data_IF_825940309704
#
_entry.id   IF_825940309704
#
_cell.length_a   1.000
_cell.length_b   1.000
_cell.length_c   1.000
_cell.angle_alpha   90.00
_cell.angle_beta   90.00
_cell.angle_gamma   90.00
#
_symmetry.space_group_name_H-M   'P 1'
#
loop_
_entity.id
_entity.type
_entity.pdbx_description
1 polymer ?
#
# COMPACT_ATOMS: atom_id res chain seq x y z
N UNK A 1 -27.00 -20.59 -27.97
CA UNK A 1 -25.82 -21.68 -26.85
C UNK A 1 -26.56 -21.53 -25.43
N UNK A 2 -27.78 -22.50 -25.02
CA UNK A 2 -28.84 -21.90 -24.03
C UNK A 2 -27.64 -21.28 -22.67
N UNK A 3 -28.77 -20.57 -22.20
CA UNK A 3 -28.13 -19.78 -20.90
C UNK A 3 -28.28 -20.55 -19.71
N UNK A 4 -28.11 -22.07 -18.91
CA UNK A 4 -28.31 -22.84 -18.15
C UNK A 4 -27.16 -23.20 -17.33
N UNK A 5 -26.49 -22.31 -16.66
CA UNK A 5 -25.31 -23.30 -15.68
C UNK A 5 -25.49 -22.31 -14.68
N UNK A 6 -26.12 -21.05 -13.90
CA UNK A 6 -26.04 -20.66 -12.85
C UNK A 6 -27.18 -21.54 -11.40
N UNK A 7 -26.20 -22.86 -11.62
CA UNK A 7 -26.63 -23.34 -10.36
C UNK A 7 -25.63 -22.65 -9.02
N UNK A 8 -26.65 -21.96 -8.48
CA UNK A 8 -26.75 -21.40 -6.97
C UNK A 8 -26.37 -22.69 -6.08
N UNK A 9 -25.17 -22.57 -5.48
CA UNK A 9 -24.52 -23.78 -4.89
C UNK A 9 -25.08 -22.88 -2.80
N UNK A 10 -25.87 -23.78 -2.09
CA UNK A 10 -26.62 -23.20 -1.41
C UNK A 10 -25.70 -22.27 -0.23
N UNK A 11 -26.07 -21.33 0.16
CA UNK A 11 -25.49 -20.78 1.35
C UNK A 11 -24.54 -21.81 2.36
N UNK A 12 -23.63 -21.89 2.35
CA UNK A 12 -23.22 -22.45 3.88
C UNK A 12 -22.75 -21.84 4.72
N UNK A 13 -22.96 -22.24 6.11
CA UNK A 13 -22.91 -21.26 7.50
C UNK A 13 -21.36 -20.67 6.90
N UNK A 14 -21.46 -19.58 7.37
CA UNK A 14 -20.11 -18.82 7.44
C UNK A 14 -18.90 -19.22 8.10
N UNK A 15 -19.16 -20.44 8.88
CA UNK A 15 -17.64 -21.25 9.44
C UNK A 15 -17.22 -22.13 8.70
N UNK A 16 -17.98 -23.16 7.68
CA UNK A 16 -17.66 -24.14 6.59
C UNK A 16 -17.03 -23.49 5.46
N UNK A 17 -16.98 -22.24 5.31
CA UNK A 17 -16.27 -21.88 4.06
C UNK A 17 -15.34 -21.07 4.35
N UNK A 18 -14.77 -20.69 5.22
CA UNK A 18 -13.01 -19.90 5.84
C UNK A 18 -12.68 -21.18 6.51
N UNK A 19 -12.12 -22.27 5.55
CA UNK A 19 -11.26 -23.26 6.00
C UNK A 19 -9.60 -23.19 5.78
N UNK A 20 -8.99 -21.92 5.69
CA UNK A 20 -7.45 -21.96 5.33
C UNK A 20 -6.79 -20.83 6.92
N UNK A 21 -5.99 -21.23 6.86
CA UNK A 21 -4.92 -20.24 7.81
C UNK A 21 -5.15 -18.47 7.63
N UNK A 22 -5.37 -17.68 8.69
CA UNK A 22 -5.48 -16.24 8.81
C UNK A 22 -4.63 -15.59 9.04
N UNK A 23 -3.25 -16.89 9.54
CA UNK A 23 -2.04 -15.44 10.53
C UNK A 23 -1.10 -16.87 11.06
N UNK A 24 0.16 -16.57 11.32
CA UNK A 24 0.72 -17.62 12.28
C UNK A 24 0.52 -17.73 13.47
N UNK A 25 -0.24 -16.80 13.58
CA UNK A 25 -0.32 -17.34 15.31
C UNK A 25 -1.88 -17.75 15.41
N UNK A 26 -2.29 -18.90 15.93
CA UNK A 26 -3.41 -19.69 16.04
C UNK A 26 -4.08 -18.81 16.65
N UNK A 27 -3.84 -18.51 18.02
CA UNK A 27 -4.49 -18.14 19.27
C UNK A 27 -5.76 -16.62 18.74
N UNK A 28 -5.24 -16.17 17.67
CA UNK A 28 -6.04 -15.42 17.05
C UNK A 28 -6.97 -15.52 16.00
N UNK A 29 -6.57 -17.17 15.43
CA UNK A 29 -7.63 -17.16 14.08
C UNK A 29 -8.99 -17.22 14.32
N UNK A 30 -9.44 -17.50 14.97
CA UNK A 30 -11.15 -17.88 15.61
C UNK A 30 -11.75 -16.53 15.64
N UNK A 31 -10.95 -15.39 16.20
CA UNK A 31 -11.73 -14.45 16.73
C UNK A 31 -11.64 -13.63 15.09
N UNK A 32 -10.49 -13.43 14.02
CA UNK A 32 -10.48 -13.10 13.08
C UNK A 32 -11.32 -13.43 12.06
N UNK A 33 -11.71 -15.11 12.24
CA UNK A 33 -12.61 -16.10 11.45
C UNK A 33 -14.13 -14.83 11.29
N UNK A 34 -14.32 -15.05 12.78
CA UNK A 34 -15.54 -13.99 13.05
C UNK A 34 -15.91 -12.88 12.14
N UNK A 35 -14.84 -11.90 12.22
CA UNK A 35 -14.51 -10.57 11.79
C UNK A 35 -14.98 -11.14 10.36
N UNK A 36 -14.39 -11.84 9.85
CA UNK A 36 -14.58 -12.32 8.12
C UNK A 36 -16.37 -12.53 7.73
N UNK A 37 -16.40 -13.62 8.79
CA UNK A 37 -18.13 -13.51 8.52
C UNK A 37 -18.60 -12.69 8.90
N UNK A 38 -18.90 -11.82 9.89
CA UNK A 38 -19.37 -10.39 10.25
C UNK A 38 -19.32 -9.18 8.67
N UNK A 39 -18.12 -9.49 8.07
CA UNK A 39 -17.54 -8.66 6.76
C UNK A 39 -18.44 -8.95 5.81
N UNK A 40 -18.54 -10.62 5.62
CA UNK A 40 -19.57 -11.08 4.40
C UNK A 40 -21.05 -10.86 4.95
N UNK A 41 -21.45 -10.38 5.95
CA UNK A 41 -23.20 -10.41 6.74
C UNK A 41 -23.10 -8.87 6.06
N UNK A 42 -22.39 -7.86 6.67
CA UNK A 42 -22.21 -6.59 6.16
C UNK A 42 -22.51 -6.41 4.47
N UNK A 43 -22.04 -6.99 3.65
CA UNK A 43 -22.07 -6.76 2.33
C UNK A 43 -23.17 -7.23 1.90
N UNK A 44 -23.61 -8.29 1.85
CA UNK A 44 -24.91 -9.30 1.62
C UNK A 44 -25.71 -8.62 2.56
N UNK A 45 -26.16 -8.07 3.63
CA UNK A 45 -27.51 -7.06 4.01
C UNK A 45 -27.24 -5.53 2.93
N UNK A 46 -26.51 -5.28 2.61
CA UNK A 46 -26.43 -3.86 2.45
C UNK A 46 -26.54 -3.87 0.63
N UNK A 47 -25.59 -5.07 -0.02
CA UNK A 47 -25.87 -5.15 -1.99
C UNK A 47 -27.48 -5.76 -1.81
N UNK A 48 -27.64 -6.69 -1.15
CA UNK A 48 -28.33 -8.25 -1.51
C UNK A 48 -27.61 -8.97 -2.46
N UNK A 49 -27.83 -10.34 -1.74
CA UNK A 49 -27.00 -11.50 -2.16
C UNK A 49 -26.77 -11.87 -3.48
N UNK A 50 -28.19 -11.14 -4.49
CA UNK A 50 -27.92 -11.21 -5.91
C UNK A 50 -27.02 -10.42 -6.44
N UNK A 51 -26.46 -9.25 -6.34
CA UNK A 51 -26.02 -8.10 -7.01
C UNK A 51 -24.77 -8.40 -6.36
N UNK A 52 -23.78 -9.74 -5.41
CA UNK A 52 -22.71 -9.77 -4.95
C UNK A 52 -22.20 -11.19 -6.12
N UNK A 53 -21.56 -11.09 -7.32
CA UNK A 53 -20.41 -11.92 -7.68
C UNK A 53 -19.78 -13.06 -7.43
N UNK A 54 -18.69 -11.97 -6.45
CA UNK A 54 -18.06 -12.65 -5.41
C UNK A 54 -17.73 -11.79 -4.21
N UNK A 55 -17.09 -12.37 -2.91
CA UNK A 55 -16.39 -11.70 -1.79
C UNK A 55 -14.81 -12.17 -1.50
N UNK A 56 -13.99 -11.19 -2.15
CA UNK A 56 -12.79 -12.44 -2.22
C UNK A 56 -11.51 -11.43 -1.56
N UNK A 57 -11.18 -12.03 -0.10
CA UNK A 57 -9.84 -11.75 0.66
C UNK A 57 -8.60 -11.47 0.04
N UNK A 58 -7.96 -10.59 0.54
CA UNK A 58 -6.78 -10.28 -0.22
C UNK A 58 -6.02 -10.24 0.96
N UNK A 59 -4.58 -9.41 0.41
CA UNK A 59 -3.60 -9.06 1.12
C UNK A 59 -3.27 -10.30 2.39
N UNK A 60 -2.68 -9.96 3.19
CA UNK A 60 -1.91 -11.14 4.28
C UNK A 60 -2.49 -12.12 4.59
N UNK A 61 -3.46 -11.56 5.31
CA UNK A 61 -4.66 -12.43 5.44
C UNK A 61 -5.32 -13.36 4.45
N UNK A 62 -5.10 -13.55 3.60
CA UNK A 62 -5.64 -14.77 2.40
C UNK A 62 -4.60 -15.39 2.40
N UNK A 63 -3.07 -15.22 2.60
CA UNK A 63 -2.02 -16.01 2.56
C UNK A 63 -1.74 -16.43 3.74
N UNK A 64 -2.11 -16.53 5.22
CA UNK A 64 -2.34 -16.73 6.12
C UNK A 64 -1.17 -16.48 6.99
N UNK A 65 -0.83 -15.17 6.27
CA UNK A 65 0.38 -14.28 7.16
C UNK A 65 -0.02 -12.85 7.71
N UNK A 66 -1.39 -13.07 8.11
CA UNK A 66 -2.03 -11.71 8.61
C UNK A 66 -1.35 -10.97 10.27
N UNK A 67 -1.19 -10.17 10.45
CA UNK A 67 -0.25 -9.82 11.58
C UNK A 67 -1.47 -9.30 12.28
N UNK A 68 -1.13 -10.28 13.43
CA UNK A 68 -2.41 -9.98 14.63
C UNK A 68 -1.37 -9.69 15.98
N UNK A 69 -1.54 -9.00 16.70
CA UNK A 69 -1.37 -8.39 18.37
C UNK A 69 -1.83 -9.09 19.29
N UNK A 70 -1.32 -9.71 20.44
CA UNK A 70 -2.21 -9.93 21.60
C UNK A 70 -2.17 -8.26 22.13
N UNK A 71 -4.01 -7.93 22.26
CA UNK A 71 -4.28 -6.65 23.06
C UNK A 71 -4.17 -6.61 24.01
N UNK A 72 -4.63 -6.02 24.93
CA UNK A 72 -5.37 -5.92 26.79
C UNK A 72 -6.86 -6.51 26.76
N UNK A 73 -7.30 -6.12 25.52
CA UNK A 73 -8.94 -6.43 26.00
C UNK A 73 -9.12 -7.49 25.10
N UNK A 74 -8.50 -6.84 23.13
CA UNK A 74 -9.01 -7.36 22.42
C UNK A 74 -7.87 -7.45 21.33
N UNK A 75 -7.58 -8.58 20.62
CA UNK A 75 -6.36 -8.70 19.09
C UNK A 75 -6.81 -7.50 18.69
N UNK A 76 -5.28 -7.21 18.34
CA UNK A 76 -5.51 -6.18 17.04
C UNK A 76 -4.74 -6.53 15.88
N UNK A 77 -5.24 -6.26 15.14
CA UNK A 77 -4.47 -6.22 13.50
C UNK A 77 -3.89 -5.44 13.33
N UNK A 78 -2.68 -5.58 12.52
CA UNK A 78 -1.67 -4.73 12.45
C UNK A 78 -1.44 -4.29 10.91
N UNK A 79 -2.43 -3.31 10.72
CA UNK A 79 -2.94 -2.96 9.14
C UNK A 79 -4.15 -3.19 8.68
N UNK A 80 -4.70 -3.50 7.86
CA UNK A 80 -5.99 -3.81 7.60
C UNK A 80 -6.38 -5.47 6.85
N UNK A 81 -8.12 -5.67 7.19
CA UNK A 81 -8.05 -6.82 6.47
C UNK A 81 -9.04 -6.25 4.75
N UNK A 82 -8.49 -6.20 3.75
CA UNK A 82 -8.74 -6.27 2.16
C UNK A 82 -9.53 -6.86 1.76
N UNK A 83 -10.74 -6.22 1.20
CA UNK A 83 -11.64 -7.29 0.45
C UNK A 83 -11.37 -7.00 -1.17
N UNK A 84 -12.02 -7.76 -2.13
CA UNK A 84 -12.54 -7.44 -3.51
C UNK A 84 -13.86 -7.81 -3.47
N UNK A 85 -14.92 -6.83 -3.53
CA UNK A 85 -16.42 -7.13 -4.43
C UNK A 85 -16.06 -7.06 -5.41
N UNK A 86 -16.55 -8.30 -6.09
CA UNK A 86 -17.40 -8.37 -7.55
C UNK A 86 -18.36 -8.25 -7.82
N UNK A 87 -18.34 -7.11 -8.47
CA UNK A 87 -20.43 -7.04 -8.68
C UNK A 87 -20.26 -7.37 -10.16
N UNK A 88 -22.16 -7.46 -10.61
CA UNK A 88 -22.16 -7.63 -12.15
C UNK A 88 -21.56 -6.20 -12.20
N UNK A 89 -21.72 -6.54 -14.33
CA UNK A 89 -21.61 -5.51 -14.98
C UNK A 89 -22.83 -4.69 -15.08
N UNK A 90 -23.97 -4.54 -14.97
CA UNK A 90 -25.57 -4.43 -15.03
C UNK A 90 -25.77 -3.19 -13.81
N UNK A 91 -24.97 -3.15 -12.91
CA UNK A 91 -25.57 -2.23 -11.80
C UNK A 91 -25.31 -0.94 -11.58
N UNK A 92 -25.60 0.29 -11.04
CA UNK A 92 -24.98 1.56 -10.65
C UNK A 92 -23.29 1.68 -10.05
N UNK A 93 -22.40 1.11 -10.63
CA UNK A 93 -20.98 1.04 -10.10
C UNK A 93 -20.86 2.41 -9.56
N UNK A 94 -20.79 3.56 -10.31
CA UNK A 94 -20.40 4.96 -9.46
C UNK A 94 -21.35 5.14 -8.22
N UNK A 95 -22.63 5.07 -7.84
CA UNK A 95 -23.42 4.93 -6.59
C UNK A 95 -22.97 3.92 -5.74
N UNK A 96 -23.01 2.66 -6.14
CA UNK A 96 -22.04 1.72 -4.88
C UNK A 96 -20.84 1.86 -4.76
N UNK A 97 -20.09 2.65 -5.82
CA UNK A 97 -18.85 2.38 -5.47
C UNK A 97 -18.51 3.71 -3.94
N UNK A 98 -19.60 4.88 -4.06
CA UNK A 98 -19.45 6.09 -3.09
C UNK A 98 -20.23 4.96 -1.55
N UNK A 99 -20.49 4.43 -1.84
CA UNK A 99 -21.06 3.44 -0.17
C UNK A 99 -20.46 2.19 0.21
N UNK A 100 -19.19 2.26 -0.54
CA UNK A 100 -18.30 1.02 0.24
C UNK A 100 -17.25 1.71 1.34
N UNK A 101 -16.95 3.05 1.08
CA UNK A 101 -16.38 3.37 2.33
C UNK A 101 -17.01 3.49 3.29
N UNK A 102 -18.24 3.75 3.46
CA UNK A 102 -18.94 3.72 4.57
C UNK A 102 -19.24 2.22 5.03
N UNK A 103 -20.01 1.48 4.48
CA UNK A 103 -19.80 0.00 4.53
C UNK A 103 -18.62 -0.62 5.38
N UNK A 104 -16.99 0.13 4.42
CA UNK A 104 -15.72 -0.60 5.41
C UNK A 104 -15.38 0.11 7.12
N UNK A 105 -16.35 1.25 7.22
CA UNK A 105 -16.08 1.91 8.34
C UNK A 105 -17.49 1.65 9.38
N UNK A 106 -18.14 0.95 8.82
CA UNK A 106 -19.30 0.24 9.62
C UNK A 106 -18.89 -1.41 10.09
N UNK A 107 -18.34 -1.74 8.98
CA UNK A 107 -17.54 -3.73 9.62
C UNK A 107 -16.76 -3.04 10.23
N UNK A 108 -16.10 -2.10 10.31
CA UNK A 108 -14.93 -1.96 11.09
C UNK A 108 -15.11 -1.98 12.59
N UNK A 109 -15.95 -0.63 12.85
CA UNK A 109 -16.76 -0.60 14.06
C UNK A 109 -17.62 -1.58 14.72
N UNK A 110 -18.06 -3.02 13.73
CA UNK A 110 -18.85 -4.17 14.48
C UNK A 110 -17.98 -5.04 14.60
N UNK A 111 -16.22 -5.14 14.05
CA UNK A 111 -15.73 -5.78 14.59
C UNK A 111 -15.10 -5.55 15.47
N UNK A 112 -15.23 -4.57 16.36
CA UNK A 112 -14.57 -3.47 16.97
C UNK A 112 -14.06 -4.02 18.59
N UNK A 113 -15.17 -5.08 18.68
CA UNK A 113 -15.50 -5.74 20.05
C UNK A 113 -14.89 -6.99 20.47
N UNK A 114 -14.60 -7.47 19.01
CA UNK A 114 -14.12 -8.94 19.51
C UNK A 114 -12.24 -8.41 18.82
N UNK A 115 -12.09 -7.74 17.85
CA UNK A 115 -10.36 -7.22 16.74
C UNK A 115 -10.74 -5.42 16.73
N UNK A 116 -9.46 -5.10 17.01
CA UNK A 116 -9.31 -3.99 16.58
C UNK A 116 -8.90 -3.90 15.12
N UNK A 117 -9.72 -3.35 14.24
CA UNK A 117 -9.01 -4.06 13.32
C UNK A 117 -9.72 -2.80 12.23
N UNK A 118 -9.21 -2.09 10.52
CA UNK A 118 -9.57 -1.61 9.66
C UNK A 118 -9.96 -2.78 8.11
N UNK A 119 -11.03 -2.16 8.51
CA UNK A 119 -11.51 -3.40 7.38
C UNK A 119 -11.90 -2.36 5.99
N UNK A 120 -11.51 -2.56 5.29
CA UNK A 120 -11.36 -1.89 3.43
C UNK A 120 -12.16 -3.24 2.22
N UNK A 121 -13.58 -2.31 1.73
CA UNK A 121 -14.04 -3.42 0.28
C UNK A 121 -13.80 -2.19 -0.84
N UNK A 122 -13.04 -3.04 -1.79
CA UNK A 122 -12.81 -2.66 -2.93
C UNK A 122 -14.06 -3.02 -4.29
N UNK A 123 -14.63 -1.92 -4.03
CA UNK A 123 -15.88 -2.76 -5.42
C UNK A 123 -14.97 -2.95 -6.84
N UNK A 124 -15.03 -3.93 -7.62
CA UNK A 124 -14.76 -3.94 -8.76
C UNK A 124 -15.63 -4.49 -10.01
N UNK A 125 -16.13 -4.35 -11.01
CA UNK A 125 -17.22 -4.94 -11.95
C UNK A 125 -16.26 -6.24 -12.17
N UNK A 126 -17.01 -7.37 -12.45
CA UNK A 126 -16.71 -8.53 -13.41
C UNK A 126 -15.52 -8.50 -14.16
N UNK A 127 -16.09 -7.51 -15.29
CA UNK A 127 -15.31 -6.79 -16.55
C UNK A 127 -13.69 -6.67 -15.70
N UNK A 128 -13.51 -6.05 -14.85
CA UNK A 128 -12.63 -5.52 -14.47
C UNK A 128 -11.76 -6.76 -14.67
N UNK A 129 -11.63 -8.18 -14.17
CA UNK A 129 -10.60 -9.11 -13.67
C UNK A 129 -10.63 -9.41 -14.82
N UNK A 130 -11.39 -9.55 -16.61
CA UNK A 130 -10.86 -10.21 -17.86
C UNK A 130 -9.96 -8.98 -18.29
N UNK A 131 -10.70 -8.28 -18.18
CA UNK A 131 -9.87 -6.51 -19.42
C UNK A 131 -9.41 -5.53 -18.59
N UNK A 132 -9.03 -5.36 -17.40
CA UNK A 132 -8.41 -4.32 -16.51
C UNK A 132 -7.68 -4.84 -15.47
N UNK A 133 -7.41 -5.65 -15.05
CA UNK A 133 -6.66 -6.09 -14.03
C UNK A 133 -5.02 -6.81 -14.85
N UNK A 134 -4.60 -5.69 -15.13
CA UNK A 134 -2.94 -5.65 -15.64
C UNK A 134 -1.74 -6.79 -14.95
N UNK A 135 -0.81 -6.78 -15.20
CA UNK A 135 0.30 -7.99 -14.54
C UNK A 135 1.23 -6.53 -13.46
N UNK A 136 0.83 -6.73 -12.50
CA UNK A 136 1.06 -5.39 -11.01
C UNK A 136 1.05 -6.75 -10.39
N UNK A 137 1.81 -6.17 -8.40
CA UNK A 137 2.29 -7.16 -7.35
C UNK A 137 0.80 -7.36 -6.88
N UNK A 138 -0.03 -6.05 -7.00
CA UNK A 138 -1.17 -6.74 -6.64
C UNK A 138 -2.43 -8.01 -7.47
N UNK A 139 -1.99 -7.20 -8.63
CA UNK A 139 -2.84 -8.72 -9.15
C UNK A 139 -2.18 -10.03 -9.02
N UNK A 140 -0.37 -10.17 -8.83
CA UNK A 140 0.02 -11.40 -8.70
C UNK A 140 -0.86 -12.00 -7.31
N UNK A 141 -0.68 -10.95 -6.55
CA UNK A 141 -0.73 -11.71 -5.17
C UNK A 141 -2.07 -12.11 -5.08
N UNK A 142 -3.36 -11.47 -5.82
CA UNK A 142 -4.56 -11.57 -6.03
C UNK A 142 -4.69 -13.02 -6.59
N UNK A 143 -4.07 -13.22 -7.35
CA UNK A 143 -4.61 -14.17 -8.29
C UNK A 143 -3.78 -15.78 -7.51
N UNK A 144 -2.40 -15.31 -7.21
CA UNK A 144 -2.10 -16.66 -6.26
C UNK A 144 -2.51 -16.73 -4.78
N UNK A 145 -2.76 -16.26 -4.05
CA UNK A 145 -3.04 -16.00 -2.66
C UNK A 145 -4.66 -15.68 -2.54
N UNK A 146 -5.46 -14.78 -3.65
CA UNK A 146 -6.81 -14.31 -2.81
C UNK A 146 -7.91 -15.51 -3.11
N UNK A 147 -8.76 -15.19 -1.75
CA UNK A 147 -9.45 -16.40 -1.10
C UNK A 147 -10.73 -15.70 -1.49
N UNK A 148 -11.87 -16.76 -2.17
CA UNK A 148 -12.87 -16.61 -2.41
C UNK A 148 -13.63 -16.77 -0.94
N UNK A 149 -14.42 -16.32 -0.33
CA UNK A 149 -15.08 -16.53 0.69
C UNK A 149 -16.73 -16.49 0.92
N UNK A 150 -16.97 -16.14 -0.31
CA UNK A 150 -18.75 -15.93 -0.74
C UNK A 150 -18.64 -15.67 -2.55
N UNK A 151 -20.31 -16.62 -3.07
CA UNK A 151 -20.12 -16.17 -4.73
C UNK A 151 -19.31 -17.24 -5.25
N UNK A 152 -18.97 -16.59 -6.81
CA UNK A 152 -18.38 -17.54 -7.81
C UNK A 152 -16.80 -18.31 -7.52
N UNK A 153 -16.95 -19.24 -6.87
CA UNK A 153 -15.24 -20.09 -6.46
C UNK A 153 -14.01 -19.61 -7.52
N UNK A 154 -14.53 -19.81 -8.84
CA UNK A 154 -13.12 -20.11 -9.68
C UNK A 154 -13.56 -18.29 -10.08
N UNK A 155 -13.56 -16.88 -9.55
CA UNK A 155 -13.90 -15.73 -10.10
C UNK A 155 -12.41 -15.40 -10.56
N UNK A 156 -11.66 -15.81 -9.70
CA UNK A 156 -10.01 -15.59 -9.73
C UNK A 156 -9.22 -16.00 -11.12
N UNK A 157 -9.78 -17.00 -11.66
CA UNK A 157 -9.62 -17.51 -13.19
C UNK A 157 -9.89 -16.60 -14.31
N UNK A 158 -10.54 -15.75 -14.27
CA UNK A 158 -11.09 -14.57 -15.25
C UNK A 158 -9.87 -13.44 -15.60
N UNK A 159 -8.61 -13.93 -14.87
CA UNK A 159 -7.79 -12.98 -14.75
C UNK A 159 -7.09 -13.86 -15.24
N UNK A 160 -6.24 -12.97 -16.49
CA UNK A 160 -5.19 -13.81 -17.67
C UNK A 160 -3.71 -14.09 -17.18
N UNK A 161 -3.28 -15.09 -17.20
CA UNK A 161 -2.35 -15.63 -16.59
C UNK A 161 -1.01 -15.24 -17.01
N UNK A 162 0.10 -14.52 -15.99
CA UNK A 162 1.14 -14.36 -15.93
C UNK A 162 2.20 -14.59 -14.98
N UNK A 163 3.17 -14.26 -15.22
CA UNK A 163 4.91 -14.43 -14.13
C UNK A 163 4.81 -13.20 -13.68
N UNK A 164 6.06 -13.65 -12.56
CA UNK A 164 6.31 -12.18 -11.86
C UNK A 164 7.29 -11.70 -12.73
N UNK A 165 8.00 -12.27 -14.03
CA UNK A 165 8.54 -11.36 -14.93
C UNK A 165 7.71 -10.43 -15.70
N UNK A 166 6.56 -11.00 -16.03
CA UNK A 166 5.08 -9.67 -16.58
C UNK A 166 5.35 -8.62 -15.97
N UNK A 167 5.44 -8.60 -14.46
CA UNK A 167 5.17 -7.57 -13.54
C UNK A 167 6.26 -5.98 -13.73
N UNK A 168 5.29 -5.01 -14.51
CA UNK A 168 5.96 -3.68 -15.29
C UNK A 168 7.16 -2.97 -13.86
N UNK A 169 8.57 -3.00 -14.09
CA UNK A 169 9.73 -2.61 -13.14
C UNK A 169 8.84 -1.72 -12.12
N UNK A 170 8.12 -0.51 -13.18
CA UNK A 170 7.25 0.51 -13.06
C UNK A 170 6.68 0.62 -11.44
N UNK A 171 5.68 -0.61 -11.29
CA UNK A 171 5.39 -1.55 -9.87
C UNK A 171 5.81 -1.27 -8.69
N UNK A 172 7.48 -1.88 -9.32
CA UNK A 172 8.10 -1.91 -7.64
C UNK A 172 8.39 -0.17 -7.58
N UNK A 173 8.90 0.36 -8.68
CA UNK A 173 9.38 2.20 -8.21
C UNK A 173 7.90 2.84 -7.52
N UNK A 174 6.82 1.95 -7.73
CA UNK A 174 5.78 3.18 -7.24
C UNK A 174 5.55 2.67 -5.66
N UNK A 175 5.98 1.01 -5.63
CA UNK A 175 5.82 0.91 -4.19
C UNK A 175 6.87 1.78 -2.97
N UNK A 176 7.94 1.75 -3.68
CA UNK A 176 8.85 2.61 -3.02
C UNK A 176 8.46 3.69 -2.75
N UNK A 177 8.19 4.07 -3.80
CA UNK A 177 7.44 5.53 -3.54
C UNK A 177 6.32 6.05 -2.77
N UNK A 178 5.36 4.98 -2.80
CA UNK A 178 4.03 5.02 -2.12
C UNK A 178 4.51 4.95 -0.52
N UNK A 179 5.75 4.15 -0.23
CA UNK A 179 5.96 3.64 1.13
C UNK A 179 6.79 4.73 1.57
N UNK A 180 7.77 5.61 0.76
CA UNK A 180 8.63 6.83 1.51
C UNK A 180 7.38 8.02 1.64
N UNK A 181 6.55 7.86 0.95
CA UNK A 181 5.33 9.36 1.02
C UNK A 181 4.97 8.77 2.76
N UNK A 182 4.23 7.94 2.79
CA UNK A 182 3.63 7.77 4.23
C UNK A 182 5.00 7.73 5.18
N UNK A 183 5.98 7.28 4.70
CA UNK A 183 6.89 7.81 6.19
C UNK A 183 6.76 9.05 6.54
N UNK A 184 7.34 9.78 5.05
CA UNK A 184 7.15 11.62 5.72
C UNK A 184 6.19 11.67 5.84
N UNK A 185 4.22 11.19 6.36
CA UNK A 185 3.34 11.42 7.23
C UNK A 185 3.70 11.29 8.64
N UNK A 186 4.36 9.68 8.68
CA UNK A 186 4.57 9.33 10.10
C UNK A 186 5.26 10.04 10.44
N UNK A 187 6.34 10.47 9.91
CA UNK A 187 7.39 11.73 10.60
C UNK A 187 6.79 12.52 11.17
N UNK A 188 5.90 13.31 10.32
CA UNK A 188 5.47 15.04 11.00
C UNK A 188 4.62 14.34 11.71
N UNK A 189 3.50 13.30 12.04
CA UNK A 189 2.70 12.98 12.87
C UNK A 189 3.19 12.57 14.47
N UNK A 190 4.29 11.87 14.12
CA UNK A 190 4.94 11.14 15.65
C UNK A 190 4.79 12.02 16.11
N UNK A 191 5.07 13.29 16.34
CA UNK A 191 5.59 14.31 17.84
C UNK A 191 4.09 14.24 18.42
N UNK A 192 2.89 14.40 17.89
CA UNK A 192 1.64 14.17 19.10
C UNK A 192 0.90 13.06 18.65
N UNK A 193 1.17 12.26 18.48
CA UNK A 193 0.03 10.70 18.40
C UNK A 193 0.56 10.59 19.67
N UNK A 194 -0.93 9.35 20.12
CA UNK A 194 -0.87 8.88 21.57
C UNK A 194 -0.17 7.67 20.98
N UNK A 195 0.12 6.87 22.53
CA UNK A 195 1.00 6.00 22.43
C UNK A 195 0.18 4.56 21.41
N UNK A 196 -0.80 4.45 21.04
CA UNK A 196 -0.96 3.58 20.22
C UNK A 196 -1.27 3.39 18.85
N UNK A 197 -1.46 4.87 18.36
CA UNK A 197 -0.82 5.15 16.97
C UNK A 197 0.53 5.60 16.83
N UNK A 198 1.22 5.63 17.73
CA UNK A 198 2.57 5.90 17.60
C UNK A 198 3.22 4.46 17.23
N UNK A 199 2.59 3.09 17.63
CA UNK A 199 2.64 2.22 17.43
C UNK A 199 2.93 1.64 15.97
N UNK A 200 1.23 1.85 15.87
CA UNK A 200 1.49 1.94 14.41
C UNK A 200 2.19 2.33 13.51
N UNK A 201 2.60 3.70 13.69
CA UNK A 201 3.79 4.15 13.23
C UNK A 201 4.96 3.82 13.07
N UNK A 202 5.58 3.07 14.23
CA UNK A 202 6.49 2.20 14.35
C UNK A 202 6.31 0.90 14.18
N UNK A 203 5.48 -0.12 13.69
CA UNK A 203 5.16 -0.96 12.32
C UNK A 203 5.01 -0.29 11.12
N UNK A 204 4.89 0.54 10.72
CA UNK A 204 4.70 0.69 9.55
C UNK A 204 6.48 0.90 8.81
N UNK A 205 7.46 1.28 9.77
CA UNK A 205 8.87 1.06 9.44
C UNK A 205 9.15 -0.39 8.82
N UNK A 206 8.81 -1.12 9.87
CA UNK A 206 8.58 -2.85 9.55
C UNK A 206 8.02 -2.87 7.96
N UNK A 207 7.42 -2.32 7.53
CA UNK A 207 6.03 -2.67 6.38
C UNK A 207 7.62 -2.25 5.35
N UNK A 208 8.09 -0.45 5.65
CA UNK A 208 8.70 -0.14 4.59
C UNK A 208 10.34 -1.54 4.29
N UNK A 209 10.96 -2.00 5.47
CA UNK A 209 12.13 -3.16 5.08
C UNK A 209 11.29 -4.44 4.19
N UNK A 210 10.68 -4.55 4.77
CA UNK A 210 10.00 -5.39 3.82
C UNK A 210 9.56 -5.55 1.78
N UNK A 211 9.18 -4.45 2.23
CA UNK A 211 8.43 -3.45 0.81
C UNK A 211 9.71 -3.21 0.18
N UNK A 212 11.06 -2.50 0.61
CA UNK A 212 11.84 -2.39 -0.31
C UNK A 212 12.75 -3.89 -0.53
N UNK A 213 12.77 -4.73 -0.28
CA UNK A 213 13.38 -5.77 -0.41
C UNK A 213 12.10 -6.38 -1.45
N UNK A 214 10.60 -6.24 -1.24
CA UNK A 214 9.79 -6.67 -2.48
C UNK A 214 10.21 -5.86 -3.46
N UNK A 215 10.20 -4.62 -3.33
CA UNK A 215 10.30 -4.00 -4.66
C UNK A 215 11.22 -4.46 -5.61
N UNK A 216 12.66 -4.37 -4.71
CA UNK A 216 13.74 -5.00 -5.78
C UNK A 216 13.54 -6.41 -6.18
N UNK A 217 12.72 -7.67 -5.64
CA UNK A 217 12.21 -9.26 -6.04
C UNK A 217 11.49 -8.27 -7.52
N UNK A 218 10.61 -7.36 -7.27
CA UNK A 218 9.85 -7.38 -8.14
C UNK A 218 10.11 -7.02 -9.58
N UNK A 219 11.10 -5.30 -9.33
CA UNK A 219 11.91 -4.98 -10.65
C UNK A 219 12.45 -6.27 -11.45
N UNK A 220 12.86 -6.93 -10.56
CA UNK A 220 13.71 -8.07 -11.23
C UNK A 220 13.15 -9.12 -11.60
N UNK A 221 11.37 -9.15 -12.07
CA UNK A 221 10.75 -10.13 -11.95
C UNK A 221 11.08 -11.46 -11.37
N UNK A 222 10.79 -11.19 -10.22
CA UNK A 222 11.12 -12.46 -9.43
C UNK A 222 10.34 -12.25 -7.96
N UNK A 223 9.50 -11.17 -7.73
CA UNK A 223 8.49 -11.13 -7.00
C UNK A 223 8.29 -12.61 -5.73
N UNK A 224 8.04 -12.05 -4.81
CA UNK A 224 8.37 -13.02 -4.05
C UNK A 224 7.16 -12.61 -2.92
N UNK A 225 5.40 -13.21 -3.03
CA UNK A 225 4.58 -12.63 -1.60
C UNK A 225 4.74 -12.82 -0.44
N UNK A 226 5.21 -13.89 -0.15
CA UNK A 226 5.73 -14.87 1.29
C UNK A 226 6.89 -13.13 1.95
N UNK A 227 6.43 -12.99 3.27
CA UNK A 227 7.03 -12.28 4.15
C UNK A 227 7.89 -13.72 4.89
N UNK A 228 7.52 -14.34 4.79
CA UNK A 228 8.57 -16.01 5.45
C UNK A 228 10.02 -16.34 4.34
N UNK A 229 9.30 -15.97 3.21
CA UNK A 229 10.34 -16.51 1.75
C UNK A 229 11.17 -15.44 1.70
N UNK A 230 10.50 -14.26 1.62
CA UNK A 230 11.43 -13.10 1.36
C UNK A 230 12.39 -12.36 1.77
N UNK A 231 13.38 -13.08 2.94
CA UNK A 231 14.61 -12.56 2.89
C UNK A 231 15.50 -13.30 2.19
N UNK A 232 15.23 -14.71 2.31
CA UNK A 232 16.38 -15.62 1.27
C UNK A 232 16.05 -15.31 -0.12
N UNK A 233 14.70 -14.78 -0.35
CA UNK A 233 14.90 -14.63 -2.33
C UNK A 233 15.85 -13.41 -2.18
N UNK A 234 15.40 -12.45 -0.91
CA UNK A 234 16.40 -10.91 -1.69
C UNK A 234 17.66 -11.26 -1.26
N UNK A 235 18.03 -12.13 -0.41
CA UNK A 235 19.85 -12.90 0.07
C UNK A 235 20.53 -12.88 -1.27
N UNK A 236 19.50 -13.93 -2.08
CA UNK A 236 20.01 -14.30 -3.13
C UNK A 236 19.91 -13.52 -4.27
N UNK A 237 18.91 -12.39 -4.12
CA UNK A 237 19.28 -11.75 -5.50
C UNK A 237 20.33 -10.44 -5.28
N UNK A 238 20.98 -10.26 -3.95
CA UNK A 238 22.00 -9.35 -3.57
C UNK A 238 23.45 -10.06 -4.41
N UNK A 239 23.55 -11.56 -4.28
CA UNK A 239 24.27 -11.87 -4.82
C UNK A 239 24.52 -12.09 -6.59
N UNK A 240 23.35 -11.90 -7.43
CA UNK A 240 23.13 -11.51 -8.38
C UNK A 240 23.58 -10.21 -8.78
N UNK A 241 23.20 -9.21 -7.99
CA UNK A 241 23.32 -7.87 -7.72
C UNK A 241 23.93 -7.11 -7.13
N UNK A 242 25.67 -6.94 -7.53
CA UNK A 242 26.40 -6.56 -6.30
C UNK A 242 26.31 -5.23 -6.22
N UNK A 243 25.97 -4.64 -7.29
CA UNK A 243 25.70 -2.75 -7.05
C UNK A 243 24.69 -2.48 -6.47
N UNK A 244 23.88 -3.09 -5.58
CA UNK A 244 22.98 -3.16 -4.96
C UNK A 244 23.24 -3.40 -3.55
N UNK A 245 24.21 -4.96 -3.39
CA UNK A 245 24.21 -5.01 -2.68
C UNK A 245 25.34 -3.93 -1.99
N UNK A 246 26.44 -3.92 -2.24
CA UNK A 246 27.26 -3.30 -2.10
C UNK A 246 26.59 -1.07 -1.50
N UNK A 247 25.50 -0.92 -2.17
CA UNK A 247 24.93 0.57 -2.05
C UNK A 247 23.88 -0.20 -0.57
N UNK A 248 23.44 -0.96 -0.36
CA UNK A 248 22.74 -1.29 0.70
C UNK A 248 23.36 -0.85 2.44
N UNK A 249 22.44 -0.28 3.45
CA UNK A 249 23.39 -0.01 4.58
C UNK A 249 24.01 -1.21 5.29
N UNK A 250 25.03 -1.23 5.88
CA UNK A 250 25.52 -2.38 6.80
C UNK A 250 24.23 -3.35 7.75
N UNK A 251 24.30 -4.44 7.91
CA UNK A 251 23.23 -5.13 8.68
C UNK A 251 21.40 -4.95 8.03
N UNK A 252 21.50 -4.57 6.83
CA UNK A 252 20.32 -4.50 6.30
C UNK A 252 19.14 -6.33 5.84
N UNK A 253 20.21 -6.82 5.67
CA UNK A 253 19.48 -8.37 5.65
C UNK A 253 19.18 -8.79 7.21
N UNK A 254 20.28 -8.07 7.97
CA UNK A 254 20.09 -8.69 9.71
C UNK A 254 18.50 -7.57 9.81
N UNK A 255 17.91 -6.62 9.79
CA UNK A 255 17.13 -5.81 9.68
C UNK A 255 15.61 -6.48 9.18
N UNK A 256 16.07 -6.81 7.97
CA UNK A 256 14.97 -7.56 6.71
C UNK A 256 14.49 -8.73 7.63
N UNK A 257 15.17 -9.66 8.23
CA UNK A 257 14.97 -10.77 8.60
C UNK A 257 14.12 -10.83 10.12
N UNK A 258 14.36 -9.87 10.99
CA UNK A 258 13.97 -9.45 12.03
C UNK A 258 12.38 -8.90 11.63
N UNK A 259 12.30 -8.05 10.58
CA UNK A 259 10.90 -7.27 10.19
C UNK A 259 9.92 -8.22 9.85
N UNK A 260 10.81 -9.54 8.89
CA UNK A 260 9.87 -10.89 8.51
C UNK A 260 9.25 -11.22 9.69
N UNK A 261 10.17 -11.79 10.89
CA UNK A 261 9.67 -12.48 11.79
C UNK A 261 8.65 -11.95 12.64
N UNK A 262 8.55 -10.48 13.09
CA UNK A 262 7.83 -9.33 13.69
C UNK A 262 6.29 -9.56 13.04
N UNK A 263 6.64 -9.27 10.95
CA UNK A 263 5.34 -9.07 10.57
C UNK A 263 4.27 -10.35 10.35
N UNK A 264 5.16 -12.07 10.56
CA UNK A 264 4.74 -12.75 11.10
C UNK A 264 3.83 -13.15 12.18
N UNK A 265 4.82 -12.78 13.41
CA UNK A 265 4.34 -12.87 14.38
C UNK A 265 5.10 -11.87 15.26
N UNK A 266 4.11 -10.98 15.69
CA UNK A 266 4.39 -9.15 16.14
C UNK A 266 4.27 -9.81 17.58
N UNK A 267 4.01 -10.56 18.41
CA UNK A 267 3.77 -11.09 19.72
C UNK A 267 3.13 -10.09 20.54
N UNK A 268 3.74 -9.51 21.71
CA UNK A 268 3.19 -8.38 22.51
C UNK A 268 3.01 -7.30 21.96
N UNK A 269 4.56 -6.96 21.02
CA UNK A 269 4.39 -5.54 20.05
C UNK A 269 5.54 -4.49 21.32
N UNK A 270 6.28 -5.39 21.69
CA UNK A 270 7.76 -4.99 22.67
C UNK A 270 8.74 -4.59 21.56
N UNK A 271 8.53 -5.33 20.60
CA UNK A 271 10.23 -5.44 20.06
C UNK A 271 9.97 -4.17 19.01
N UNK A 272 8.88 -3.54 19.00
CA UNK A 272 8.14 -2.40 17.59
C UNK A 272 7.87 -0.78 18.08
N UNK A 273 7.88 -0.98 19.55
CA UNK A 273 8.22 -0.11 20.19
C UNK A 273 8.74 0.09 21.63
N UNK A 274 10.14 0.22 21.99
CA UNK A 274 10.98 0.37 23.46
C UNK A 274 9.75 0.64 24.52
N UNK A 275 8.93 -0.02 25.24
CA UNK A 275 7.92 0.20 25.95
C UNK A 275 9.00 0.71 27.61
N UNK A 276 9.95 0.88 27.90
CA UNK A 276 10.81 0.88 28.76
C UNK A 276 11.05 3.30 29.00
N UNK A 277 10.95 3.30 27.33
CA UNK A 277 11.16 4.74 27.08
C UNK A 277 9.92 5.19 27.70
N UNK A 278 10.27 6.60 28.24
CA UNK A 278 9.34 7.82 28.12
C UNK A 278 7.95 7.86 26.94
N UNK A 279 6.88 8.41 27.07
CA UNK A 279 6.38 8.89 25.85
C UNK A 279 7.01 9.27 25.01
N UNK A 280 7.73 10.70 25.62
CA UNK A 280 8.68 11.89 24.65
C UNK A 280 9.48 11.38 24.04
N UNK A 281 10.46 10.28 24.51
CA UNK A 281 11.87 9.52 24.33
C UNK A 281 11.34 8.60 23.15
N UNK A 282 9.88 7.98 23.39
CA UNK A 282 9.13 6.98 22.31
C UNK A 282 9.06 7.81 20.83
N UNK A 283 8.49 8.83 21.26
CA UNK A 283 8.33 9.79 20.07
C UNK A 283 9.73 9.85 19.08
N UNK A 284 10.51 10.67 19.96
CA UNK A 284 11.77 11.02 19.16
C UNK A 284 12.52 9.71 18.59
N UNK A 285 12.50 8.68 19.14
CA UNK A 285 13.22 7.12 18.94
C UNK A 285 12.21 6.51 17.27
N UNK A 286 11.02 6.76 17.36
CA UNK A 286 10.31 7.12 16.11
C UNK A 286 10.64 7.55 15.18
N UNK A 287 11.37 8.59 15.30
CA UNK A 287 11.18 10.10 13.89
C UNK A 287 12.72 9.43 14.03
N UNK A 288 13.99 9.35 14.91
CA UNK A 288 14.95 9.02 14.34
C UNK A 288 14.87 7.21 13.64
N UNK A 289 14.03 6.73 13.75
CA UNK A 289 13.98 5.21 13.12
C UNK A 289 13.96 5.42 11.67
N UNK A 290 12.23 6.53 11.61
CA UNK A 290 12.35 7.05 9.76
C UNK A 290 13.31 7.33 9.38
N UNK A 291 14.27 8.17 10.02
CA UNK A 291 15.41 9.15 9.18
C UNK A 291 16.28 8.10 9.08
N UNK A 292 16.75 6.89 9.65
CA UNK A 292 17.69 5.92 9.95
C UNK A 292 17.40 4.88 8.61
N UNK A 293 15.76 4.99 8.14
CA UNK A 293 15.49 3.89 6.90
C UNK A 293 16.37 4.60 5.37
N UNK A 294 16.26 6.19 6.12
CA UNK A 294 16.64 7.13 4.17
C UNK A 294 17.85 6.16 3.54
N UNK A 295 18.51 5.87 4.08
CA UNK A 295 19.60 5.57 2.99
C UNK A 295 19.53 4.39 2.62
N UNK A 296 18.85 3.25 2.97
CA UNK A 296 18.70 1.98 2.34
C UNK A 296 17.23 2.51 1.47
N UNK A 297 16.43 2.99 1.77
CA UNK A 297 15.38 3.71 0.88
C UNK A 297 15.72 4.24 -0.55
N UNK A 298 16.95 5.29 -0.21
CA UNK A 298 17.75 6.06 -1.43
C UNK A 298 18.69 4.83 -2.48
N UNK A 299 19.01 3.70 -1.84
CA UNK A 299 19.85 2.69 -2.35
C UNK A 299 19.18 1.57 -3.05
N UNK A 300 17.78 1.37 -2.74
CA UNK A 300 17.09 0.93 -3.47
C UNK A 300 16.67 1.69 -4.63
N UNK A 301 16.01 2.98 -3.96
CA UNK A 301 15.36 3.89 -5.34
C UNK A 301 16.61 4.23 -6.46
N UNK A 302 17.34 4.36 -5.87
CA UNK A 302 18.61 4.98 -6.71
C UNK A 302 18.87 3.42 -7.67
N UNK A 303 19.09 2.53 -7.31
CA UNK A 303 19.18 1.20 -8.24
C UNK A 303 18.29 1.12 -9.09
N UNK A 304 17.10 1.09 -8.90
CA UNK A 304 16.05 0.66 -9.38
C UNK A 304 15.60 2.39 -11.07
N UNK A 305 15.85 3.04 -10.41
CA UNK A 305 16.18 4.38 -10.94
C UNK A 305 16.74 4.18 -12.36
N UNK A 306 18.23 3.99 -12.04
CA UNK A 306 19.43 3.52 -12.82
C UNK A 306 19.13 2.85 -13.88
N UNK A 307 18.44 1.64 -13.50
CA UNK A 307 18.35 0.70 -14.11
C UNK A 307 17.35 0.93 -15.00
N UNK A 308 16.16 1.83 -14.79
CA UNK A 308 14.57 2.16 -15.63
C UNK A 308 15.08 2.99 -16.69
N UNK A 309 16.66 4.13 -16.34
CA UNK A 309 16.62 4.89 -17.02
C UNK A 309 18.23 5.27 -18.06
N UNK A 310 18.56 3.45 -17.71
CA UNK A 310 19.80 3.24 -18.14
C UNK A 310 21.13 4.62 -18.42
N UNK A 311 21.12 5.16 -16.59
CA UNK A 311 21.75 5.73 -16.41
C UNK A 311 22.70 5.77 -15.41
N UNK A 312 23.61 6.51 -15.15
CA UNK A 312 24.29 5.95 -13.32
C UNK A 312 23.91 7.57 -12.78
N UNK A 313 23.86 7.59 -11.77
CA UNK A 313 23.87 9.14 -10.81
C UNK A 313 23.49 9.19 -9.37
N UNK A 314 23.30 10.71 -9.02
CA UNK A 314 22.86 11.07 -7.83
C UNK A 314 21.26 10.92 -8.05
N UNK A 315 20.63 10.88 -6.77
CA UNK A 315 19.07 10.35 -7.02
C UNK A 315 18.50 11.45 -7.50
N UNK A 316 18.65 12.55 -7.10
CA UNK A 316 17.96 13.90 -7.61
C UNK A 316 17.86 14.53 -8.90
N UNK A 317 18.84 14.06 -10.02
CA UNK A 317 19.31 14.02 -11.67
C UNK A 317 18.38 12.89 -12.24
N UNK A 318 18.15 11.33 -10.97
CA UNK A 318 17.53 10.34 -11.78
C UNK A 318 16.17 10.96 -11.66
N UNK A 319 15.31 11.20 -10.55
CA UNK A 319 14.07 11.43 -10.51
C UNK A 319 13.64 12.84 -11.21
N UNK A 320 14.55 13.75 -11.79
CA UNK A 320 14.06 14.66 -12.61
C UNK A 320 14.26 14.14 -14.30
N UNK A 321 14.76 13.00 -14.07
CA UNK A 321 14.47 12.46 -15.73
C UNK A 321 12.89 11.54 -15.70
N UNK A 322 13.11 10.59 -14.26
CA UNK A 322 11.81 9.84 -14.30
C UNK A 322 10.71 10.45 -14.39
N UNK A 323 10.65 11.51 -13.58
CA UNK A 323 9.45 12.41 -13.86
C UNK A 323 8.78 13.00 -15.43
N UNK A 324 10.27 13.49 -16.08
CA UNK A 324 9.70 13.57 -17.33
C UNK A 324 9.33 12.89 -18.50
N UNK A 325 9.09 11.41 -18.17
CA UNK A 325 9.66 10.02 -19.44
C UNK A 325 8.31 10.13 -19.72
N UNK A 326 6.97 10.25 -19.19
CA UNK A 326 5.57 9.84 -19.49
C UNK A 326 5.03 10.45 -20.62
N UNK A 327 4.43 10.29 -21.38
CA UNK A 327 4.08 10.25 -22.73
C UNK A 327 2.92 10.96 -22.52
N UNK A 328 2.93 11.76 -23.62
CA UNK A 328 1.90 13.25 -23.33
C UNK A 328 0.58 13.00 -22.82
N UNK A 329 -0.13 11.39 -23.97
CA UNK A 329 -1.47 11.50 -23.40
C UNK A 329 -1.80 10.77 -21.79
N UNK A 330 -0.27 10.27 -21.49
CA UNK A 330 -0.71 9.60 -19.76
C UNK A 330 -0.87 11.36 -19.53
N UNK A 331 -0.01 12.03 -19.96
CA UNK A 331 -0.07 13.30 -18.97
C UNK A 331 -1.47 13.85 -18.91
N UNK A 332 -1.92 14.34 -19.91
CA UNK A 332 -3.49 14.69 -20.15
C UNK A 332 -4.22 14.14 -19.17
N UNK A 333 -4.31 12.65 -19.34
CA UNK A 333 -5.36 12.18 -19.11
C UNK A 333 -5.34 11.71 -17.04
N UNK A 334 -3.95 11.88 -16.35
CA UNK A 334 -4.07 11.98 -14.83
C UNK A 334 -4.24 13.63 -14.94
N UNK A 335 -3.85 14.48 -15.13
CA UNK A 335 -4.96 15.92 -15.19
C UNK A 335 -6.25 15.84 -15.24
N UNK A 336 -6.82 15.50 -16.16
CA UNK A 336 -7.97 15.64 -16.07
C UNK A 336 -8.58 14.85 -15.38
N UNK A 337 -8.28 13.72 -14.46
CA UNK A 337 -9.01 13.07 -13.16
C UNK A 337 -8.34 13.94 -12.29
N UNK A 338 -7.56 14.94 -12.21
CA UNK A 338 -7.44 15.93 -11.13
C UNK A 338 -8.50 16.61 -11.49
N UNK A 339 -8.39 17.61 -12.54
CA UNK A 339 -9.75 18.28 -12.68
C UNK A 339 -11.32 18.07 -12.53
N UNK A 340 -11.48 16.39 -12.58
CA UNK A 340 -12.88 15.56 -12.47
C UNK A 340 -12.73 15.10 -11.09
N UNK A 341 -12.15 15.28 -10.27
CA UNK A 341 -12.42 14.72 -9.13
C UNK A 341 -13.19 14.96 -8.19
N UNK A 342 -14.11 14.23 -7.92
CA UNK A 342 -15.51 14.28 -7.01
C UNK A 342 -15.17 14.93 -5.66
N UNK A 343 -13.98 14.19 -5.49
CA UNK A 343 -13.68 15.42 -3.87
C UNK A 343 -12.87 16.43 -3.99
N UNK A 344 -13.18 17.53 -3.55
CA UNK A 344 -12.55 18.48 -3.27
C UNK A 344 -10.89 18.46 -3.26
N UNK A 345 -10.18 19.11 -3.17
CA UNK A 345 -9.13 19.47 -3.35
C UNK A 345 -8.41 19.86 -1.94
N UNK A 346 -7.87 19.10 -0.86
CA UNK A 346 -7.04 19.44 0.39
C UNK A 346 -6.85 20.53 0.61
N UNK A 347 -6.46 21.15 -0.20
CA UNK A 347 -5.43 22.46 -0.21
C UNK A 347 -5.71 23.08 -1.65
N UNK A 348 -5.64 24.20 -1.96
CA UNK A 348 -5.82 25.42 -3.24
C UNK A 348 -5.04 25.06 -4.58
N UNK A 349 -5.39 24.42 -5.38
CA UNK A 349 -4.46 24.48 -6.52
C UNK A 349 -4.33 25.97 -7.27
N UNK A 350 -3.27 25.93 -7.65
CA UNK A 350 -3.04 27.06 -8.46
C UNK A 350 -2.88 26.58 -9.86
N UNK A 351 -4.20 26.64 -10.76
CA UNK A 351 -4.32 26.65 -12.18
C UNK A 351 -3.22 26.41 -12.97
N UNK A 352 -2.88 27.90 -13.25
CA UNK A 352 -1.51 28.58 -14.11
C UNK A 352 -0.11 27.49 -13.63
N UNK A 353 0.10 26.75 -12.55
CA UNK A 353 1.34 26.15 -12.35
C UNK A 353 0.75 24.82 -12.74
N UNK A 354 -0.53 24.48 -12.55
CA UNK A 354 -0.89 22.80 -12.97
C UNK A 354 -0.96 22.89 -14.35
N UNK A 355 -1.12 23.76 -15.24
CA UNK A 355 -1.16 23.93 -16.74
C UNK A 355 0.42 24.02 -17.15
N UNK A 356 1.32 24.58 -16.54
CA UNK A 356 2.59 24.69 -17.01
C UNK A 356 3.52 23.20 -16.50
N UNK A 357 2.74 22.45 -15.45
CA UNK A 357 3.83 21.16 -14.87
C UNK A 357 2.83 19.74 -15.93
N UNK A 358 1.71 20.58 -16.21
CA UNK A 358 0.77 19.41 -17.17
C UNK A 358 1.44 19.17 -18.43
N UNK A 359 2.79 19.89 -19.08
CA UNK A 359 3.74 20.12 -20.02
C UNK A 359 4.96 19.14 -19.77
N UNK A 360 4.93 19.41 -18.47
CA UNK A 360 6.62 18.44 -18.01
C UNK A 360 6.52 17.17 -17.50
N UNK A 361 4.78 17.01 -16.53
CA UNK A 361 4.70 15.53 -16.04
C UNK A 361 3.58 15.06 -15.61
N UNK A 362 3.09 13.95 -15.16
CA UNK A 362 2.03 13.62 -14.77
C UNK A 362 1.73 14.41 -13.27
N UNK A 363 0.56 14.32 -12.38
CA UNK A 363 0.61 15.00 -10.78
C UNK A 363 1.24 13.80 -10.22
N UNK A 364 1.00 12.65 -10.20
CA UNK A 364 1.45 11.41 -9.41
C UNK A 364 3.08 11.69 -9.37
N UNK A 365 3.81 11.63 -10.73
CA UNK A 365 5.24 12.03 -10.99
C UNK A 365 5.80 13.05 -10.45
N UNK A 366 5.33 13.94 -10.22
CA UNK A 366 5.47 15.31 -9.52
C UNK A 366 5.31 14.84 -7.98
N UNK A 367 4.28 14.30 -7.29
CA UNK A 367 4.43 14.17 -5.67
C UNK A 367 5.17 13.22 -5.57
N UNK A 368 5.40 12.20 -6.11
CA UNK A 368 6.74 11.59 -6.08
C UNK A 368 7.98 11.77 -6.12
N UNK A 369 8.23 12.65 -7.00
CA UNK A 369 9.68 13.22 -7.17
C UNK A 369 9.53 14.55 -5.95
N UNK A 370 8.91 15.09 -5.54
CA UNK A 370 8.56 16.13 -4.29
C UNK A 370 8.66 14.65 -3.22
N UNK A 371 7.92 14.15 -2.97
CA UNK A 371 8.01 13.46 -1.83
C UNK A 371 9.72 12.53 -1.42
N UNK A 372 9.95 11.92 -2.44
CA UNK A 372 11.49 11.43 -2.39
C UNK A 372 12.80 12.34 -1.99
N UNK A 373 12.28 13.76 -2.60
CA UNK A 373 13.47 14.55 -2.65
C UNK A 373 12.65 15.21 -0.66
N UNK A 374 11.95 15.50 0.25
CA UNK A 374 11.25 15.97 1.52
C UNK A 374 12.41 14.59 2.04
N UNK A 375 11.98 13.55 1.26
CA UNK A 375 12.09 11.90 2.84
C UNK A 375 14.01 12.43 2.60
N UNK A 376 14.71 12.19 1.54
CA UNK A 376 15.81 12.05 1.74
C UNK A 376 16.46 13.21 2.35
N UNK A 377 15.95 14.91 2.35
CA UNK A 377 15.81 15.78 3.14
C UNK A 377 15.85 15.58 4.64
N UNK A 378 15.37 14.63 5.38
CA UNK A 378 15.20 14.17 6.49
C UNK A 378 16.67 13.86 7.37
N UNK A 379 17.45 13.14 6.09
CA UNK A 379 18.76 12.65 6.91
C UNK A 379 19.47 13.85 6.80
N UNK A 380 19.57 14.29 5.16
CA UNK A 380 20.59 14.83 4.97
C UNK A 380 19.99 16.32 3.75
N UNK A 381 20.40 17.44 3.85
CA UNK A 381 19.54 18.50 2.97
C UNK A 381 20.01 18.15 1.94
N UNK A 382 19.55 17.48 1.00
CA UNK A 382 19.88 17.50 -0.37
C UNK A 382 19.41 18.09 -1.44
N UNK A 383 17.99 18.59 -1.43
CA UNK A 383 17.29 19.72 -1.86
C UNK A 383 16.84 20.90 -1.19
N UNK A 384 17.72 21.82 -2.16
CA UNK A 384 16.96 23.27 -1.58
C UNK A 384 15.07 22.90 -1.33
N UNK A 385 14.39 23.73 -0.40
CA UNK A 385 12.70 23.75 0.25
C UNK A 385 12.44 24.70 -1.17
N UNK A 386 13.10 25.50 -2.23
CA UNK A 386 12.62 26.03 -3.35
C UNK A 386 12.73 25.20 -4.57
N UNK A 387 13.29 24.31 -4.75
CA UNK A 387 13.19 23.07 -5.45
C UNK A 387 12.08 21.92 -5.02
N UNK A 388 11.56 21.45 -3.87
CA UNK A 388 10.35 21.12 -3.51
C UNK A 388 9.22 21.57 -4.39
N UNK A 389 9.06 23.10 -3.60
CA UNK A 389 8.04 24.07 -4.17
C UNK A 389 8.13 24.03 -5.54
N UNK A 390 8.41 23.94 -6.10
CA UNK A 390 8.51 23.76 -7.91
C UNK A 390 7.72 23.19 -8.35
N UNK A 391 8.13 21.53 -7.46
CA UNK A 391 7.44 20.38 -8.18
C UNK A 391 5.97 20.63 -8.25
N UNK A 392 5.55 21.49 -6.96
CA UNK A 392 3.99 21.39 -5.93
C UNK A 392 3.20 22.66 -7.36
N UNK A 393 1.77 22.16 -7.17
CA UNK A 393 1.29 22.92 -8.07
C UNK A 393 -0.02 23.51 -7.22
N UNK A 394 0.07 23.84 -5.99
CA UNK A 394 -0.58 24.75 -5.24
C UNK A 394 -0.84 26.35 -5.27
N UNK A 395 -1.39 26.92 -4.66
CA UNK A 395 -1.25 28.36 -4.46
C UNK A 395 -0.24 28.69 -2.85
N UNK A 396 -0.02 29.90 -2.75
CA UNK A 396 1.34 30.12 -2.19
C UNK A 396 1.82 29.88 -0.75
N UNK A 397 1.05 29.12 -0.22
CA UNK A 397 1.06 29.01 0.99
C UNK A 397 2.07 27.25 1.24
N UNK A 398 3.30 27.33 1.36
CA UNK A 398 4.16 26.50 1.56
C UNK A 398 5.51 26.86 1.35
N UNK A 399 6.14 28.09 1.14
CA UNK A 399 7.45 28.47 0.25
C UNK A 399 8.88 28.55 0.78
N UNK A 400 8.64 27.69 2.34
CA UNK A 400 10.22 27.79 2.51
C UNK A 400 10.43 27.08 3.74
N UNK A 401 8.70 26.65 4.26
CA UNK A 401 8.84 25.56 5.44
C UNK A 401 8.87 23.70 5.08
N UNK A 402 10.07 22.90 5.35
CA UNK A 402 9.73 21.82 5.37
C UNK A 402 8.56 21.06 5.48
N UNK A 403 7.92 21.71 6.95
CA UNK A 403 7.16 20.58 7.38
C UNK A 403 5.84 20.90 6.79
N UNK A 404 5.64 22.26 6.30
CA UNK A 404 4.47 22.23 5.55
C UNK A 404 4.16 22.12 4.24
N UNK A 405 5.42 21.48 3.47
CA UNK A 405 5.91 20.69 2.49
C UNK A 405 5.53 19.85 2.25
N UNK A 406 5.76 18.94 3.45
CA UNK A 406 5.49 17.19 3.25
C UNK A 406 4.10 17.16 3.81
N UNK A 407 3.67 18.00 4.86
CA UNK A 407 2.07 18.01 4.56
C UNK A 407 1.03 17.97 3.53
N UNK A 408 1.48 19.00 2.86
CA UNK A 408 1.05 19.14 1.25
C UNK A 408 1.60 18.22 0.53
N UNK A 409 2.50 17.13 -0.03
CA UNK A 409 2.70 16.36 -0.21
C UNK A 409 1.95 15.51 -0.15
N UNK A 410 1.40 14.33 0.79
CA UNK A 410 1.04 13.90 1.41
C UNK A 410 -0.52 14.44 2.11
N UNK A 411 -1.11 15.20 1.74
CA UNK A 411 -2.37 15.61 1.43
C UNK A 411 -2.56 15.50 -0.02
N UNK A 412 -1.74 16.28 -0.75
CA UNK A 412 -2.14 15.62 -2.70
C UNK A 412 -1.87 14.00 -2.78
N UNK A 413 -1.29 13.67 -2.42
CA UNK A 413 -0.73 12.27 -2.70
C UNK A 413 -1.64 11.22 -2.24
N UNK A 414 -2.40 11.69 -1.13
CA UNK A 414 -3.80 10.71 -0.66
C UNK A 414 -4.83 11.27 -1.90
N UNK A 415 -5.04 12.59 -1.73
CA UNK A 415 -5.99 13.14 -3.25
C UNK A 415 -6.01 12.31 -4.34
N UNK A 416 -4.67 12.52 -5.10
CA UNK A 416 -4.77 12.53 -6.18
C UNK A 416 -4.16 11.08 -6.80
N UNK A 417 -3.41 10.47 -5.08
CA UNK A 417 -3.02 9.04 -5.80
C UNK A 417 -3.82 8.04 -5.27
N UNK A 418 -3.83 7.61 -4.09
CA UNK A 418 -4.70 6.97 -3.11
C UNK A 418 -6.14 6.68 -3.37
N UNK A 419 -6.85 7.70 -3.38
CA UNK A 419 -8.95 8.21 -3.66
C UNK A 419 -8.57 8.21 -5.35
N UNK A 420 -8.08 7.73 -6.17
CA UNK A 420 -8.29 7.72 -7.22
C UNK A 420 -8.30 6.44 -7.94
#
# INVERSE_FOLDING_TARGET
>A
MPADSLRRAPARGGDEVIDFPLCRDPRHEAAIRRVLVRCLDVVQERLGSDKLVALVLTGSFARGEGSVMSGERVPRVLGDIEFLAVLPGEVDFHRLRGSFPAWSEEASRLASDEVRVDIEFGPVEIGYLARRARPSIFVYDLIRHGKVIAGRADILGEVPAFTPADIPPHDAVHLVFNRLIEQLEAYDRAAELDDIALWDVAYQRTKLVLDLAGSALAFRGRHEPSYASRPRAFARLLEEEPALALALPPGFLGELDRAARLKLVPGDGRDVLPPHLPPAAQRAWVRERIVAGVPAVASVLRWELEALLGMHGDLPPLLARWMRRHHWTRRAWDWTKVALHPVPAPVPLARIRAARRAVTSTPRALLYTAGALAYLNLHRPTARPSAIARLLFVRRAARRDPAAQRQTITLLWRWCVRNT
#
